data_IF_571167111544
#
_entry.id   IF_571167111544
#
_cell.length_a   1.000
_cell.length_b   1.000
_cell.length_c   1.000
_cell.angle_alpha   90.00
_cell.angle_beta   90.00
_cell.angle_gamma   90.00
#
_symmetry.space_group_name_H-M   'P 1'
#
loop_
_entity.id
_entity.type
_entity.pdbx_description
1 polymer ?
#
# COMPACT_ATOMS: atom_id res chain seq x y z
N UNK A 1 8.58 17.60 60.15
CA UNK A 1 9.38 17.07 59.59
C UNK A 1 9.56 15.78 59.84
N UNK A 2 9.76 15.11 58.47
CA UNK A 2 10.13 13.74 57.88
C UNK A 2 10.33 13.74 57.02
N UNK A 3 11.47 13.96 55.86
CA UNK A 3 11.63 13.49 54.65
C UNK A 3 11.51 12.27 54.01
N UNK A 4 10.63 12.26 53.08
CA UNK A 4 11.11 10.52 52.14
C UNK A 4 10.74 10.48 50.95
N UNK A 5 12.73 10.28 50.19
CA UNK A 5 12.86 10.66 49.11
C UNK A 5 12.78 9.49 48.19
N UNK A 6 12.63 9.37 46.62
CA UNK A 6 12.96 8.99 45.70
C UNK A 6 11.83 8.03 45.16
N UNK A 7 11.90 8.48 43.77
CA UNK A 7 10.98 7.42 42.72
C UNK A 7 11.21 7.78 41.56
N UNK A 8 11.97 8.47 41.00
CA UNK A 8 12.55 8.60 39.19
C UNK A 8 11.62 7.45 38.77
N UNK A 9 10.46 7.87 38.01
CA UNK A 9 10.41 6.50 36.79
C UNK A 9 10.41 7.57 35.61
N UNK A 10 11.23 7.00 34.59
CA UNK A 10 11.68 7.70 32.79
C UNK A 10 10.53 7.25 32.10
N UNK A 11 10.27 8.25 31.45
CA UNK A 11 9.55 7.74 29.72
C UNK A 11 8.37 7.32 29.87
N UNK A 12 7.46 8.44 28.91
CA UNK A 12 7.30 7.43 27.33
C UNK A 12 6.90 8.98 26.87
N UNK A 13 7.37 10.01 25.87
CA UNK A 13 6.97 10.43 24.69
C UNK A 13 5.89 9.60 24.12
N UNK A 14 5.23 10.32 23.89
CA UNK A 14 3.86 9.63 22.87
C UNK A 14 4.12 10.01 21.68
N UNK A 15 5.63 9.32 20.83
CA UNK A 15 5.71 9.25 19.64
C UNK A 15 4.36 9.50 19.01
N UNK A 16 3.75 10.36 18.52
CA UNK A 16 2.36 10.01 17.98
C UNK A 16 2.68 10.12 16.32
N UNK A 17 3.02 9.47 15.53
CA UNK A 17 3.96 9.12 14.59
C UNK A 17 2.89 10.16 13.33
N UNK A 18 3.90 11.42 13.56
CA UNK A 18 3.37 12.11 12.06
C UNK A 18 2.89 12.03 10.73
N UNK A 19 2.28 11.11 10.63
CA UNK A 19 1.89 10.39 9.12
C UNK A 19 2.49 12.08 8.23
N UNK A 20 3.37 11.60 7.45
CA UNK A 20 4.34 12.33 6.82
C UNK A 20 3.95 12.25 5.14
N UNK A 21 3.50 13.54 4.94
CA UNK A 21 2.86 14.33 3.72
C UNK A 21 3.45 13.77 2.92
N UNK A 22 4.26 13.09 2.81
CA UNK A 22 4.65 12.90 0.90
C UNK A 22 4.22 11.00 1.24
N UNK A 23 4.03 10.68 -0.22
CA UNK A 23 3.57 9.65 -0.67
C UNK A 23 4.80 8.65 -0.45
N UNK A 24 4.96 7.53 0.22
CA UNK A 24 6.14 7.06 0.81
C UNK A 24 6.35 5.79 -0.27
N UNK A 25 7.32 6.34 -1.25
CA UNK A 25 7.72 5.79 -2.48
C UNK A 25 7.81 4.01 -2.05
N UNK A 26 8.31 3.84 -1.26
CA UNK A 26 8.56 2.22 -0.54
C UNK A 26 6.69 1.51 -0.57
N UNK A 27 6.00 2.53 0.36
CA UNK A 27 4.22 1.96 -0.11
C UNK A 27 4.24 1.96 -1.51
N UNK A 28 4.28 2.70 -2.36
CA UNK A 28 3.50 2.87 -3.90
C UNK A 28 4.34 1.54 -4.42
N UNK A 29 5.89 1.37 -4.21
CA UNK A 29 6.12 -0.14 -4.86
C UNK A 29 6.06 -1.17 -4.17
N UNK A 30 5.52 -1.16 -3.01
CA UNK A 30 4.99 -2.51 -2.15
C UNK A 30 3.62 -2.32 -3.20
N UNK A 31 2.54 -1.68 -3.19
CA UNK A 31 1.70 -2.39 -4.15
C UNK A 31 1.70 -2.09 -5.51
N UNK A 32 2.89 -1.56 -6.07
CA UNK A 32 3.22 -2.21 -7.62
C UNK A 32 3.42 -3.23 -7.87
N UNK A 33 4.33 -3.67 -6.41
CA UNK A 33 5.24 -5.34 -6.73
C UNK A 33 3.69 -6.43 -6.44
N UNK A 34 2.83 -5.89 -5.69
CA UNK A 34 1.55 -6.92 -5.43
C UNK A 34 0.75 -6.97 -6.82
N UNK A 35 0.57 -5.59 -7.44
CA UNK A 35 -0.52 -5.45 -8.27
C UNK A 35 0.18 -6.42 -9.42
N UNK A 36 1.38 -6.46 -9.76
CA UNK A 36 2.85 -7.48 -11.28
C UNK A 36 2.79 -8.71 -10.50
N UNK A 37 2.02 -9.13 -9.07
CA UNK A 37 1.84 -10.89 -9.23
C UNK A 37 0.85 -11.19 -9.18
N UNK A 38 0.26 -10.48 -9.06
CA UNK A 38 -1.29 -11.17 -9.01
C UNK A 38 -1.77 -11.43 -10.83
N UNK A 39 -1.59 -9.90 -11.25
CA UNK A 39 -1.45 -9.78 -12.31
C UNK A 39 -1.01 -10.72 -13.69
N UNK A 40 0.64 -10.96 -13.12
CA UNK A 40 1.15 -12.36 -13.62
C UNK A 40 0.62 -13.40 -13.56
N UNK A 41 -0.38 -13.81 -12.91
CA UNK A 41 -0.98 -15.11 -12.75
C UNK A 41 -2.93 -14.94 -13.38
N UNK A 42 -3.20 -14.02 -12.85
CA UNK A 42 -4.70 -14.22 -13.61
C UNK A 42 -4.81 -13.21 -15.09
N UNK A 43 -3.72 -12.71 -15.45
CA UNK A 43 -3.45 -12.28 -16.48
C UNK A 43 -4.83 -10.80 -17.31
N UNK A 44 -5.57 -11.52 -16.81
CA UNK A 44 -6.87 -10.19 -17.16
C UNK A 44 -7.95 -10.31 -16.34
N UNK A 45 -7.76 -9.01 -15.26
CA UNK A 45 -8.73 -8.91 -14.04
C UNK A 45 -9.21 -7.15 -13.70
N UNK A 46 -10.65 -6.95 -13.70
CA UNK A 46 -11.41 -6.31 -13.52
C UNK A 46 -10.77 -5.03 -12.37
N UNK A 47 -10.94 -3.69 -12.64
CA UNK A 47 -10.13 -2.66 -11.63
C UNK A 47 -10.83 -2.95 -10.21
N UNK A 48 -12.08 -3.59 -9.60
CA UNK A 48 -12.80 -4.27 -8.64
C UNK A 48 -12.27 -5.09 -7.83
N UNK A 49 -11.90 -6.12 -8.75
CA UNK A 49 -11.25 -7.38 -8.61
C UNK A 49 -9.61 -7.36 -7.97
N UNK A 50 -9.25 -6.68 -9.00
CA UNK A 50 -7.43 -6.42 -8.69
C UNK A 50 -7.26 -5.43 -7.41
N UNK A 51 -8.30 -4.62 -7.46
CA UNK A 51 -8.17 -3.77 -5.84
C UNK A 51 -8.44 -4.39 -4.72
N UNK A 52 -9.43 -5.74 -4.35
CA UNK A 52 -9.79 -6.45 -3.81
C UNK A 52 -8.63 -7.63 -3.35
N UNK A 53 -8.01 -8.33 -4.31
CA UNK A 53 -7.20 -9.08 -4.59
C UNK A 53 -5.65 -7.98 -3.77
N UNK A 54 -5.41 -7.03 -4.16
CA UNK A 54 -4.00 -6.02 -3.62
C UNK A 54 -4.23 -5.80 -1.78
N UNK A 55 -5.62 -5.71 -1.91
CA UNK A 55 -6.39 -5.48 -0.19
C UNK A 55 -5.58 -6.41 0.70
N UNK A 56 -6.48 -7.32 -0.12
CA UNK A 56 -6.48 -8.76 0.38
C UNK A 56 -5.21 -9.13 1.08
N UNK A 57 -4.25 -9.23 0.12
CA UNK A 57 -2.58 -9.51 0.28
C UNK A 57 -2.05 -8.72 1.11
N UNK A 58 -2.17 -7.46 1.08
CA UNK A 58 -1.30 -6.33 1.76
C UNK A 58 -1.90 -6.45 3.10
N UNK A 59 -2.97 -6.42 3.34
CA UNK A 59 -3.36 -6.56 4.60
C UNK A 59 -3.30 -7.70 5.47
N UNK A 60 -2.49 -8.67 4.95
CA UNK A 60 -1.47 -9.87 5.21
C UNK A 60 -0.45 -9.50 5.93
N UNK A 61 -0.06 -8.14 6.03
CA UNK A 61 1.22 -7.94 5.80
C UNK A 61 1.26 -6.58 6.93
N UNK A 62 -0.30 -6.97 7.62
CA UNK A 62 -0.31 -5.12 8.31
C UNK A 62 -0.26 -3.56 7.19
N UNK A 63 -0.76 -3.79 6.17
CA UNK A 63 -0.62 -2.76 5.18
C UNK A 63 -2.06 -2.68 4.60
N UNK A 64 -2.84 -1.22 5.46
CA UNK A 64 -4.06 -0.96 4.23
C UNK A 64 -3.92 -0.48 3.29
N UNK A 65 -4.13 -0.47 1.97
CA UNK A 65 -4.02 -0.69 0.59
C UNK A 65 -5.12 0.41 0.35
N UNK A 66 -4.97 1.88 -0.25
CA UNK A 66 -5.77 3.18 -0.04
C UNK A 66 -6.05 3.28 -1.62
N UNK A 67 -7.12 3.30 -2.00
CA UNK A 67 -7.91 3.62 -3.63
C UNK A 67 -6.15 4.64 -3.94
N UNK A 68 -6.19 5.71 -3.49
CA UNK A 68 -5.37 6.65 -4.10
C UNK A 68 -4.06 5.54 -4.22
N UNK A 69 -3.16 5.14 -3.37
CA UNK A 69 -2.00 4.40 -3.54
C UNK A 69 -2.12 3.19 -4.98
N UNK A 70 -3.54 2.63 -4.71
CA UNK A 70 -3.67 2.08 -5.79
C UNK A 70 -3.48 2.53 -7.36
N UNK A 71 -4.09 3.52 -7.22
CA UNK A 71 -4.52 4.36 -8.46
C UNK A 71 -3.02 4.93 -9.25
N UNK A 72 -2.44 5.11 -8.04
CA UNK A 72 -0.84 5.73 -8.47
C UNK A 72 0.06 4.47 -9.07
N UNK A 73 0.11 3.61 -8.29
CA UNK A 73 0.59 2.34 -8.66
C UNK A 73 0.41 1.37 -9.83
N UNK A 74 -0.99 1.72 -10.31
CA UNK A 74 -1.62 1.36 -11.39
C UNK A 74 -1.09 1.97 -12.66
N UNK A 75 -1.57 3.74 -12.44
CA UNK A 75 -0.84 4.49 -13.59
C UNK A 75 0.74 4.32 -13.89
N UNK A 76 1.44 3.99 -12.92
CA UNK A 76 2.72 4.22 -13.06
C UNK A 76 3.09 2.74 -13.83
N UNK A 77 2.36 1.52 -13.58
CA UNK A 77 2.62 0.22 -14.33
C UNK A 77 2.21 0.06 -15.71
N UNK A 78 0.98 0.84 -15.96
CA UNK A 78 0.28 1.33 -17.65
C UNK A 78 1.83 2.24 -17.97
N UNK A 79 2.59 3.29 -17.40
CA UNK A 79 3.54 4.05 -18.15
C UNK A 79 4.60 3.46 -18.15
N UNK A 80 4.72 2.08 -17.17
CA UNK A 80 6.43 0.88 -17.72
C UNK A 80 5.81 -0.16 -18.92
N UNK A 81 4.69 -0.22 -19.36
CA UNK A 81 4.18 -0.97 -20.08
C UNK A 81 4.03 -2.60 -19.58
N UNK A 82 3.73 -2.69 -17.96
CA UNK A 82 3.86 -3.72 -17.26
C UNK A 82 2.08 -4.38 -17.40
N UNK A 83 1.70 -3.31 -17.61
CA UNK A 83 -0.20 -3.54 -17.55
C UNK A 83 -0.97 -2.54 -18.64
N UNK A 84 -1.93 -3.02 -19.07
CA UNK A 84 -2.52 -2.30 -20.08
C UNK A 84 -3.60 -2.53 -19.76
N UNK A 85 -4.66 -1.16 -19.85
CA UNK A 85 -5.90 -0.93 -19.45
C UNK A 85 -6.80 -0.83 -20.23
N UNK A 86 -7.91 -1.30 -20.50
CA UNK A 86 -8.72 -1.29 -21.17
C UNK A 86 -10.04 -0.91 -21.12
N UNK A 87 -10.41 0.11 -21.75
CA UNK A 87 -11.31 1.42 -21.03
C UNK A 87 -12.77 1.08 -21.04
N UNK A 88 -13.17 0.19 -21.63
CA UNK A 88 -14.48 -0.20 -22.00
C UNK A 88 -15.30 -1.11 -20.42
N UNK A 89 -14.40 -2.37 -20.74
CA UNK A 89 -14.85 -3.09 -19.64
C UNK A 89 -14.03 -2.55 -17.98
N UNK A 90 -13.04 -2.00 -18.33
CA UNK A 90 -12.47 -1.50 -17.12
C UNK A 90 -11.37 -2.39 -16.47
N UNK A 91 -10.96 -3.27 -17.67
CA UNK A 91 -9.83 -4.66 -17.11
C UNK A 91 -8.54 -4.18 -17.64
N UNK A 92 -7.87 -5.03 -16.40
CA UNK A 92 -6.10 -4.82 -16.68
C UNK A 92 -6.01 -5.93 -17.18
N UNK A 93 -5.06 -5.88 -18.35
CA UNK A 93 -4.01 -7.04 -19.09
C UNK A 93 -2.40 -6.81 -18.79
N UNK A 94 -2.37 -8.17 -18.44
CA UNK A 94 -0.82 -7.73 -18.10
C UNK A 94 -0.13 -7.87 -19.16
N UNK A 95 1.21 -7.13 -19.60
CA UNK A 95 1.84 -7.35 -20.81
C UNK A 95 3.03 -7.86 -21.03
N UNK A 96 3.91 -8.26 -19.97
CA UNK A 96 5.25 -8.74 -19.89
C UNK A 96 5.28 -10.68 -19.47
#
# INVERSE_FOLDING_TARGET
MVAHRKGKATKKGTDTPVRSTKPNRTEELLVETAIVSIMKREQKVSHADLFSMVSERLQKRDFTTTVSLFKNATRNLIEKEFIYREEEEKLYIYMV
#
